data_IF_759019732929
#
_entry.id   IF_759019732929
#
_cell.length_a   1.000
_cell.length_b   1.000
_cell.length_c   1.000
_cell.angle_alpha   90.00
_cell.angle_beta   90.00
_cell.angle_gamma   90.00
#
_symmetry.space_group_name_H-M   'P 1'
#
loop_
_entity.id
_entity.type
_entity.pdbx_description
1 polymer ?
#
# COMPACT_ATOMS: atom_id res chain seq x y z
N UNK A 1 -24.45 -0.27 9.50
CA UNK A 1 -22.57 -0.37 10.10
C UNK A 1 -22.16 0.74 10.18
N UNK A 2 -21.44 1.70 11.39
CA UNK A 2 -20.87 3.12 10.40
C UNK A 2 -19.48 2.87 9.47
N UNK A 3 -19.46 3.46 8.48
CA UNK A 3 -18.07 4.05 8.40
C UNK A 3 -17.40 4.92 8.42
N UNK A 4 -16.26 4.56 9.19
CA UNK A 4 -15.73 5.38 10.26
C UNK A 4 -13.88 4.76 9.72
N UNK A 5 -13.42 6.13 9.48
CA UNK A 5 -11.62 6.05 10.16
C UNK A 5 -11.34 6.09 11.35
N UNK A 6 -10.18 4.89 10.99
CA UNK A 6 -9.54 4.49 12.45
C UNK A 6 -8.27 4.88 12.45
N UNK A 7 -7.62 4.68 11.56
CA UNK A 7 -6.23 5.69 11.55
C UNK A 7 -6.30 6.56 9.88
N UNK A 8 -5.49 7.79 9.98
CA UNK A 8 -5.22 8.34 8.50
C UNK A 8 -5.03 7.44 7.39
N UNK A 9 -6.29 7.44 6.90
CA UNK A 9 -6.10 6.61 5.07
C UNK A 9 -6.83 5.49 5.65
N UNK A 10 -7.13 4.87 6.56
CA UNK A 10 -7.94 3.42 7.09
C UNK A 10 -8.94 3.95 7.63
N UNK A 11 -9.71 3.00 6.61
CA UNK A 11 -11.33 2.96 7.26
C UNK A 11 -11.77 1.90 7.53
N UNK A 12 -12.78 1.74 8.05
CA UNK A 12 -13.44 0.34 8.70
C UNK A 12 -14.98 0.61 9.04
N UNK A 13 -15.35 -0.89 8.29
CA UNK A 13 -17.01 -0.99 8.65
C UNK A 13 -17.39 -1.96 9.06
N UNK A 14 -17.59 -2.45 10.27
CA UNK A 14 -17.70 -3.59 10.56
C UNK A 14 -16.03 -4.94 10.70
N UNK A 15 -15.88 -5.45 10.42
CA UNK A 15 -14.57 -6.36 10.96
C UNK A 15 -13.96 -6.00 9.24
N UNK A 16 -14.42 -5.51 8.41
CA UNK A 16 -13.41 -5.01 7.01
C UNK A 16 -13.06 -3.83 7.24
N UNK A 17 -11.67 -3.93 6.96
CA UNK A 17 -11.01 -2.52 6.29
C UNK A 17 -11.18 -2.17 4.95
N UNK A 18 -10.81 -1.01 4.46
CA UNK A 18 -10.58 0.18 3.59
C UNK A 18 -9.65 1.02 3.59
N UNK A 19 -9.46 1.45 2.01
CA UNK A 19 -8.64 2.38 1.33
C UNK A 19 -8.88 2.94 0.12
N UNK A 20 -8.82 4.33 0.67
CA UNK A 20 -9.23 5.45 -0.69
C UNK A 20 -8.56 5.17 -2.01
N UNK A 21 -9.67 4.66 -2.63
CA UNK A 21 -8.86 3.96 -4.31
C UNK A 21 -8.19 5.29 -4.77
N UNK A 22 -6.57 5.16 -4.56
CA UNK A 22 -5.67 6.34 -5.49
C UNK A 22 -6.76 5.99 -7.10
N UNK A 23 -6.73 4.93 -7.69
CA UNK A 23 -6.75 4.81 -8.98
C UNK A 23 -8.66 4.26 -9.43
N UNK A 24 -9.62 5.04 -9.24
CA UNK A 24 -10.84 4.63 -9.35
C UNK A 24 -11.22 4.05 -10.63
N UNK A 25 -11.69 2.86 -10.00
CA UNK A 25 -12.35 1.75 -11.09
C UNK A 25 -11.40 0.91 -10.75
N UNK A 26 -10.32 0.44 -10.80
CA UNK A 26 -9.33 -0.17 -10.38
C UNK A 26 -9.58 -1.14 -9.58
N UNK A 27 -9.49 -2.94 -9.47
CA UNK A 27 -9.87 -3.53 -8.58
C UNK A 27 -8.50 -4.65 -8.45
N UNK A 28 -7.52 -4.04 -8.73
CA UNK A 28 -6.31 -5.33 -8.40
C UNK A 28 -6.60 -5.12 -7.04
N UNK A 29 -5.77 -6.60 -6.08
CA UNK A 29 -5.78 -6.77 -5.25
C UNK A 29 -6.97 -6.69 -4.46
N UNK A 30 -7.85 -6.36 -4.69
CA UNK A 30 -9.33 -5.95 -3.64
C UNK A 30 -10.37 -6.84 -3.94
N UNK A 31 -11.43 -7.73 -3.67
CA UNK A 31 -12.65 -8.27 -3.45
C UNK A 31 -13.40 -7.26 -3.97
N UNK A 32 -13.79 -6.08 -3.17
CA UNK A 32 -14.53 -5.16 -2.90
C UNK A 32 -14.18 -3.76 -3.34
N UNK A 33 -14.97 -2.99 -3.87
CA UNK A 33 -15.21 -1.51 -4.09
C UNK A 33 -16.76 -1.05 -3.34
N UNK A 34 -16.57 -0.20 -2.79
CA UNK A 34 -17.46 0.29 -2.08
C UNK A 34 -17.36 1.92 -2.23
N UNK A 35 -18.53 2.68 -2.74
CA UNK A 35 -18.80 4.14 -2.51
C UNK A 35 -19.34 4.71 -1.40
N UNK A 36 -18.46 5.56 -0.73
CA UNK A 36 -19.05 6.00 0.77
C UNK A 36 -18.82 7.89 0.51
N UNK A 37 -19.99 8.28 0.87
CA UNK A 37 -20.27 9.96 0.27
C UNK A 37 -18.90 10.56 -1.20
N UNK A 38 -19.54 9.59 -2.61
CA UNK A 38 -18.64 9.72 -3.69
C UNK A 38 -17.56 9.19 -3.99
N UNK A 39 -16.87 8.95 -2.91
CA UNK A 39 -15.19 8.28 -2.74
C UNK A 39 -15.64 7.31 -3.05
N UNK A 40 -15.12 6.40 -3.64
CA UNK A 40 -14.60 5.47 -3.94
C UNK A 40 -13.64 4.23 -2.74
N UNK A 41 -13.60 3.33 -2.10
CA UNK A 41 -12.69 2.49 -1.73
C UNK A 41 -12.71 1.31 -1.86
N UNK A 42 -11.63 0.74 -1.33
CA UNK A 42 -11.16 -0.70 -1.86
C UNK A 42 -11.10 -1.54 -0.42
N UNK A 43 -11.19 -2.89 -0.73
CA UNK A 43 -11.75 -3.99 0.56
C UNK A 43 -10.28 -4.18 1.23
N UNK A 44 -9.30 -4.20 2.42
CA UNK A 44 -7.87 -4.88 2.50
C UNK A 44 -8.43 -5.86 3.16
N UNK A 45 -8.08 -6.65 2.58
CA UNK A 45 -8.34 -8.45 2.88
C UNK A 45 -7.47 -8.86 4.00
N UNK A 46 -7.72 -8.99 5.42
CA UNK A 46 -6.62 -9.36 6.59
C UNK A 46 -5.98 -10.69 6.48
N UNK A 47 -6.37 -11.50 5.30
CA UNK A 47 -6.28 -13.06 4.60
C UNK A 47 -5.14 -12.82 4.04
N UNK A 48 -4.92 -11.75 3.45
CA UNK A 48 -3.76 -11.91 1.82
C UNK A 48 -3.02 -10.38 2.47
N UNK A 49 -2.74 -9.73 3.43
CA UNK A 49 -1.93 -8.49 3.43
C UNK A 49 -2.04 -8.78 5.56
N UNK A 50 -0.16 -9.07 5.77
CA UNK A 50 -0.18 -8.90 7.33
C UNK A 50 -0.22 -7.39 7.72
N UNK A 51 -0.05 -6.28 7.36
CA UNK A 51 -0.77 -4.97 8.20
C UNK A 51 -2.00 -5.11 8.51
N UNK A 52 -2.88 -5.20 7.41
CA UNK A 52 -4.30 -5.78 7.42
C UNK A 52 -4.57 -6.74 8.83
N UNK A 53 -4.08 -8.11 8.90
CA UNK A 53 -4.16 -8.99 9.53
C UNK A 53 -3.66 -8.18 11.11
N UNK A 54 -2.37 -7.33 11.40
CA UNK A 54 -1.96 -6.46 12.30
C UNK A 54 -3.68 -5.90 13.16
N UNK A 55 -4.25 -5.17 11.64
CA UNK A 55 -5.06 -3.86 11.94
C UNK A 55 -6.02 -4.33 13.08
N UNK A 56 -6.20 -6.31 12.06
CA UNK A 56 -7.94 -6.98 12.63
C UNK A 56 -7.53 -7.43 14.05
N UNK A 57 -5.88 -7.68 14.54
CA UNK A 57 -5.46 -8.05 16.09
C UNK A 57 -5.65 -7.29 16.89
N UNK A 58 -6.21 -5.56 16.52
CA UNK A 58 -5.58 -4.82 17.42
C UNK A 58 -4.59 -4.18 17.25
N UNK A 59 -3.75 -3.89 16.16
CA UNK A 59 -2.78 -2.89 16.49
C UNK A 59 -2.96 -1.22 17.02
N UNK A 60 -2.02 -0.63 17.64
CA UNK A 60 -2.60 0.29 18.32
C UNK A 60 -2.23 1.48 17.56
N UNK A 61 -1.02 1.52 16.80
CA UNK A 61 0.06 2.62 16.06
C UNK A 61 -0.18 1.91 14.75
N UNK A 62 -0.22 2.80 13.62
CA UNK A 62 -0.04 2.52 12.24
C UNK A 62 0.57 3.23 11.71
N UNK A 63 1.76 3.36 11.08
CA UNK A 63 3.11 4.33 10.56
C UNK A 63 3.26 5.08 9.72
N UNK A 64 2.09 4.13 8.51
CA UNK A 64 1.93 4.76 7.47
C UNK A 64 0.91 5.77 7.76
N UNK A 65 1.03 6.55 7.11
CA UNK A 65 0.65 8.07 6.82
C UNK A 65 0.44 8.88 5.36
N UNK A 66 -0.59 9.86 5.44
CA UNK A 66 -0.33 10.55 3.90
C UNK A 66 0.68 11.46 3.64
N UNK A 67 1.01 11.39 2.67
CA UNK A 67 2.73 12.38 2.05
C UNK A 67 3.88 11.42 2.82
N UNK A 68 3.87 10.67 3.37
CA UNK A 68 4.81 9.94 3.91
C UNK A 68 5.74 9.25 2.86
N UNK A 69 6.96 9.19 2.98
CA UNK A 69 8.07 8.36 2.07
C UNK A 69 8.41 7.30 2.79
N UNK A 70 8.50 6.14 1.98
CA UNK A 70 8.10 4.76 2.49
C UNK A 70 9.40 3.35 1.74
N UNK A 71 10.11 3.01 2.88
CA UNK A 71 11.00 1.93 2.20
C UNK A 71 10.38 0.72 2.34
N UNK A 72 10.19 -0.11 1.09
CA UNK A 72 9.48 -1.40 1.40
C UNK A 72 10.20 -2.48 0.82
N UNK A 73 10.97 -3.56 1.96
CA UNK A 73 11.58 -4.17 1.99
C UNK A 73 10.60 -4.87 1.47
N UNK A 74 11.15 -6.25 0.11
CA UNK A 74 9.87 -7.15 -0.06
C UNK A 74 8.67 -7.15 -0.50
N UNK A 75 8.67 -6.38 -1.40
CA UNK A 75 7.62 -5.95 -1.91
C UNK A 75 6.81 -6.87 -2.72
N UNK A 76 7.25 -7.65 -3.31
CA UNK A 76 6.93 -8.93 -4.23
C UNK A 76 5.90 -8.06 -5.06
N UNK A 77 4.72 -8.31 -5.25
CA UNK A 77 4.19 -7.96 -6.49
C UNK A 77 3.27 -7.02 -6.25
N UNK A 78 3.74 -6.38 -5.13
CA UNK A 78 2.71 -5.27 -4.79
C UNK A 78 1.63 -5.38 -4.12
N UNK A 79 0.90 -6.55 -3.95
CA UNK A 79 -0.97 -6.80 -2.99
C UNK A 79 -0.38 -5.59 -2.56
N UNK A 80 -0.03 -5.77 -0.92
CA UNK A 80 0.46 -4.72 0.53
C UNK A 80 0.35 -3.34 -0.13
N UNK A 81 1.57 -3.07 -0.92
CA UNK A 81 2.07 -1.38 -1.33
C UNK A 81 0.97 -1.20 -2.28
N UNK A 82 -0.27 -1.63 -2.87
CA UNK A 82 -1.28 -0.76 -3.37
C UNK A 82 -2.32 -0.08 -2.47
N UNK A 83 -2.00 -0.54 -1.16
CA UNK A 83 -2.93 -0.15 -0.02
C UNK A 83 -2.49 1.00 0.39
N UNK A 84 -0.94 0.93 0.57
CA UNK A 84 0.27 1.74 1.33
C UNK A 84 -0.15 2.80 0.08
N UNK A 85 -0.01 2.92 -0.98
CA UNK A 85 -0.14 3.93 -1.94
C UNK A 85 -1.45 4.55 -1.83
N UNK A 86 -2.34 3.91 -1.56
CA UNK A 86 -3.85 4.90 -1.06
C UNK A 86 -3.79 5.77 0.01
N UNK A 87 -3.04 5.24 0.74
CA UNK A 87 -2.89 5.79 2.24
C UNK A 87 -1.94 7.06 2.14
N UNK A 88 -0.73 7.07 1.24
CA UNK A 88 0.21 8.07 1.18
C UNK A 88 -0.55 9.17 0.06
N UNK A 89 -1.01 8.52 -0.51
CA UNK A 89 -1.83 9.27 -1.74
C UNK A 89 -0.47 9.95 -2.38
N UNK A 90 -1.04 11.17 -3.79
CA UNK A 90 -0.33 11.26 -4.88
C UNK A 90 1.16 11.96 -4.57
N UNK A 91 1.51 13.00 -3.05
CA UNK A 91 2.84 13.39 -3.10
C UNK A 91 3.46 12.80 -2.15
N UNK A 92 3.02 11.16 -1.28
CA UNK A 92 3.90 10.46 -0.71
C UNK A 92 4.40 9.16 -2.10
N UNK A 93 5.28 8.20 -1.41
CA UNK A 93 6.64 7.48 -2.42
C UNK A 93 6.53 6.53 -1.78
N UNK A 94 6.42 4.97 -2.56
CA UNK A 94 7.06 3.95 -1.67
C UNK A 94 8.26 3.33 -2.76
N UNK A 95 9.51 3.14 -1.80
CA UNK A 95 10.78 2.78 -2.55
C UNK A 95 10.28 0.95 -2.57
N UNK A 96 10.44 0.58 -3.30
CA UNK A 96 9.46 -1.03 -3.12
C UNK A 96 10.65 -1.75 -3.48
N UNK A 97 11.40 -2.44 -2.88
CA UNK A 97 12.81 -3.20 -3.07
C UNK A 97 12.54 -4.98 -3.25
N UNK A 98 12.53 -5.63 -4.05
CA UNK A 98 12.20 -6.82 -4.36
C UNK A 98 13.60 -7.54 -5.30
N UNK A 99 13.90 -8.84 -5.01
CA UNK A 99 15.04 -9.12 -5.56
C UNK A 99 14.55 -10.48 -6.99
N UNK A 100 13.21 -10.83 -6.95
CA UNK A 100 12.58 -11.46 -7.82
C UNK A 100 12.48 -10.52 -9.11
N UNK A 101 12.77 -11.23 -10.29
CA UNK A 101 12.59 -10.45 -11.74
C UNK A 101 10.94 -10.78 -11.64
N UNK A 102 10.85 -12.21 -11.66
CA UNK A 102 9.16 -12.18 -12.09
C UNK A 102 7.99 -11.53 -11.11
N UNK A 103 8.45 -10.90 -10.24
CA UNK A 103 7.67 -10.17 -8.85
C UNK A 103 7.46 -8.63 -9.66
N UNK A 104 9.14 -8.51 -9.92
CA UNK A 104 8.90 -7.35 -10.81
C UNK A 104 7.89 -6.93 -11.80
N UNK A 105 8.04 -8.10 -12.46
CA UNK A 105 7.21 -7.88 -14.13
C UNK A 105 5.55 -7.15 -13.42
N UNK A 106 5.45 -8.00 -12.56
CA UNK A 106 3.45 -7.68 -11.78
C UNK A 106 4.12 -6.15 -11.24
N UNK A 107 4.62 -6.02 -9.98
CA UNK A 107 5.00 -4.69 -9.91
C UNK A 107 5.02 -3.73 -10.63
N UNK A 108 5.80 -3.66 -11.83
CA UNK A 108 6.13 -2.74 -12.81
C UNK A 108 4.51 -2.23 -13.14
N UNK A 109 3.45 -3.17 -13.93
CA UNK A 109 2.48 -2.70 -14.20
C UNK A 109 1.64 -2.31 -12.91
N UNK A 110 1.52 -2.40 -11.95
CA UNK A 110 1.00 -1.76 -10.66
C UNK A 110 1.53 -0.12 -10.36
N UNK A 111 2.88 -0.14 -10.75
CA UNK A 111 3.56 0.87 -10.19
C UNK A 111 3.21 1.82 -11.03
N UNK A 112 3.40 1.81 -12.64
CA UNK A 112 2.90 2.85 -14.10
C UNK A 112 1.49 3.46 -13.61
N UNK A 113 0.85 2.46 -13.01
CA UNK A 113 -0.63 2.70 -13.26
C UNK A 113 -0.69 4.28 -11.65
N UNK A 114 0.22 4.09 -10.98
CA UNK A 114 -0.54 4.57 -9.74
C UNK A 114 0.82 5.58 -9.21
N UNK A 115 2.08 5.79 -10.13
CA UNK A 115 2.68 7.07 -10.19
C UNK A 115 4.03 7.30 -8.76
N UNK A 116 3.27 6.72 -7.73
CA UNK A 116 3.76 7.09 -6.21
C UNK A 116 4.97 5.69 -5.92
N UNK A 117 4.72 4.83 -6.27
CA UNK A 117 5.42 3.46 -6.28
C UNK A 117 6.42 3.34 -7.33
N UNK A 118 7.78 2.94 -6.91
CA UNK A 118 9.37 2.95 -7.51
C UNK A 118 9.56 1.73 -7.58
N UNK A 119 9.76 0.81 -8.53
CA UNK A 119 9.95 -0.47 -8.17
C UNK A 119 11.38 -0.20 -8.39
N UNK A 120 12.33 -1.50 -7.86
CA UNK A 120 13.62 -1.13 -7.61
C UNK A 120 14.16 -2.59 -7.36
N UNK A 121 14.66 -3.50 -8.56
CA UNK A 121 14.95 -4.36 -8.50
C UNK A 121 16.99 -5.18 -7.87
N UNK A 122 16.67 -4.84 -6.27
CA UNK A 122 18.07 -5.38 -5.65
C UNK A 122 17.77 -6.25 -4.95
N UNK A 123 18.71 -6.46 -3.68
CA UNK A 123 18.78 -7.42 -2.48
C UNK A 123 19.07 -6.30 -1.58
N UNK A 124 17.77 -6.74 -0.73
CA UNK A 124 17.57 -5.53 0.26
C UNK A 124 18.58 -5.95 1.59
N UNK A 125 19.32 -6.65 1.49
CA UNK A 125 21.04 -7.10 2.26
C UNK A 125 21.94 -6.00 1.86
N UNK A 126 21.75 -5.49 0.69
CA UNK A 126 22.68 -4.92 -0.09
C UNK A 126 22.32 -3.47 -0.17
N UNK A 127 22.30 -2.39 0.74
CA UNK A 127 21.45 -1.43 0.73
C UNK A 127 22.32 -0.29 -0.17
N UNK A 128 23.48 -0.50 0.00
CA UNK A 128 24.92 0.30 -1.31
C UNK A 128 24.01 0.43 -2.41
N UNK A 129 23.29 -0.80 -2.73
CA UNK A 129 23.13 -1.16 -4.25
C UNK A 129 21.84 -0.21 -4.92
N UNK A 130 21.72 0.67 -3.54
CA UNK A 130 19.95 1.69 -3.69
C UNK A 130 20.16 2.78 -3.32
N UNK A 131 21.66 3.14 -2.57
CA UNK A 131 21.81 4.78 -2.01
C UNK A 131 21.22 5.42 -2.44
N UNK A 132 20.64 5.37 -3.35
CA UNK A 132 20.53 6.70 -4.52
C UNK A 132 19.53 7.35 -3.71
N UNK A 133 18.23 7.18 -3.17
CA UNK A 133 16.91 6.73 -2.53
C UNK A 133 17.40 7.89 -1.47
N UNK A 134 15.93 8.85 -1.39
CA UNK A 134 16.39 9.88 -0.39
C UNK A 134 15.57 9.36 0.55
N UNK A 135 16.21 10.42 1.73
CA UNK A 135 15.19 9.76 2.92
C UNK A 135 14.16 9.46 3.83
N UNK A 136 13.49 8.08 3.81
CA UNK A 136 12.76 7.62 4.09
C UNK A 136 12.64 8.01 5.50
N UNK A 137 10.36 8.19 5.68
CA UNK A 137 9.71 8.22 7.02
C UNK A 137 9.58 6.94 8.07
N UNK A 138 9.01 5.85 7.05
CA UNK A 138 9.16 4.46 7.50
C UNK A 138 9.79 3.13 6.26
#
# INVERSE_FOLDING_TARGET
>A
MKFKEVFPGVWRSGRRFFTENLVPGERVFTKNLVKHRGIEYREWDPYRSKPAAALAKGLKVFPVVKNAKILYLGIANGTTATFFSDIVGKDGIIYGVEISERSMRDLNQVAEKRGNIVPILADARKPETYSWIEPVDV
#
